data_IF_990756516745
#
_entry.id   IF_990756516745
#
_cell.length_a   1.000
_cell.length_b   1.000
_cell.length_c   1.000
_cell.angle_alpha   90.00
_cell.angle_beta   90.00
_cell.angle_gamma   90.00
#
_symmetry.space_group_name_H-M   'P 1'
#
loop_
_entity.id
_entity.type
_entity.pdbx_description
1 polymer ?
#
# COMPACT_ATOMS: atom_id res chain seq x y z
N UNK A 1 58.44 8.23 39.85
CA UNK A 1 56.78 8.15 39.88
C UNK A 1 56.21 8.15 38.76
N UNK A 2 55.73 7.01 38.52
CA UNK A 2 55.08 6.76 37.49
C UNK A 2 53.33 7.71 37.29
N UNK A 3 53.01 8.17 36.05
CA UNK A 3 52.11 8.39 35.60
C UNK A 3 51.77 8.29 34.46
N UNK A 4 51.27 6.71 33.86
CA UNK A 4 50.85 6.62 32.49
C UNK A 4 49.35 6.93 32.56
N UNK A 5 48.98 8.31 31.81
CA UNK A 5 47.48 8.32 31.02
C UNK A 5 46.89 7.54 29.95
N UNK A 6 46.90 5.91 30.95
CA UNK A 6 45.54 5.39 29.60
C UNK A 6 44.25 6.07 28.64
N UNK A 7 44.42 6.35 27.93
CA UNK A 7 43.08 7.21 27.09
C UNK A 7 42.18 6.00 26.91
N UNK A 8 41.28 5.69 27.81
CA UNK A 8 40.55 4.93 27.40
C UNK A 8 39.51 5.76 26.29
N UNK A 9 39.40 4.99 25.00
CA UNK A 9 38.96 5.53 23.84
C UNK A 9 37.61 4.47 23.82
N UNK A 10 36.63 4.98 24.81
CA UNK A 10 35.14 4.17 24.80
C UNK A 10 34.07 4.51 23.42
N UNK A 11 34.69 3.48 21.95
CA UNK A 11 33.88 3.73 21.08
C UNK A 11 32.38 3.03 21.44
N UNK A 12 31.28 4.12 21.73
CA UNK A 12 30.34 4.19 21.72
C UNK A 12 29.53 3.70 20.41
N UNK A 13 29.63 2.82 20.04
CA UNK A 13 28.62 1.68 19.09
C UNK A 13 27.43 2.32 19.31
N UNK A 14 26.77 3.32 18.48
CA UNK A 14 25.70 3.35 18.43
C UNK A 14 25.11 2.37 17.61
N UNK A 15 24.23 1.60 18.37
CA UNK A 15 23.68 0.67 17.87
C UNK A 15 22.25 1.38 17.50
N UNK A 16 22.02 1.46 16.20
CA UNK A 16 20.69 2.14 15.43
C UNK A 16 19.42 0.94 15.57
N UNK A 17 19.16 1.01 16.91
CA UNK A 17 18.23 0.41 17.24
C UNK A 17 17.11 0.90 16.83
N UNK A 18 16.72 -0.15 15.73
CA UNK A 18 15.69 0.10 14.20
C UNK A 18 14.07 -0.58 15.30
N UNK A 19 13.41 1.11 16.39
CA UNK A 19 12.77 1.14 16.44
C UNK A 19 11.07 1.58 15.56
N UNK A 20 11.27 1.44 14.75
CA UNK A 20 10.20 1.65 13.50
C UNK A 20 8.92 0.66 13.99
N UNK A 21 7.66 1.09 12.99
CA UNK A 21 6.83 0.91 13.55
C UNK A 21 6.12 -0.58 12.35
N UNK A 22 5.93 -1.82 13.24
CA UNK A 22 5.07 -2.81 12.46
C UNK A 22 3.66 -3.29 12.70
N UNK A 23 3.01 -3.14 11.87
CA UNK A 23 1.41 -3.39 11.53
C UNK A 23 1.51 -4.92 12.45
N UNK A 24 0.80 -5.29 13.61
CA UNK A 24 0.39 -6.37 14.30
C UNK A 24 -1.10 -6.68 14.77
N UNK A 25 -2.19 -5.58 13.66
CA UNK A 25 -3.54 -6.50 14.07
C UNK A 25 -4.21 -5.55 12.80
N UNK A 26 -4.68 -6.20 11.57
CA UNK A 26 -4.45 -7.49 11.42
C UNK A 26 -3.38 -8.48 11.55
N UNK A 27 -3.49 -9.37 11.80
CA UNK A 27 -1.84 -10.42 11.84
C UNK A 27 -1.08 -10.31 10.42
N UNK A 28 -0.22 -9.87 10.26
CA UNK A 28 0.23 -9.76 8.91
C UNK A 28 0.88 -11.24 8.17
N UNK A 29 0.88 -10.95 7.01
CA UNK A 29 1.63 -12.15 6.47
C UNK A 29 3.15 -12.12 7.04
N UNK A 30 3.43 -13.99 7.06
CA UNK A 30 4.73 -14.37 7.99
C UNK A 30 5.40 -13.17 8.94
N UNK A 31 4.24 -13.09 9.85
CA UNK A 31 4.66 -12.37 11.17
C UNK A 31 6.05 -12.66 11.68
N UNK A 32 6.22 -13.92 11.86
CA UNK A 32 7.38 -13.86 12.69
C UNK A 32 8.71 -13.20 12.13
N UNK A 33 8.45 -13.32 10.55
CA UNK A 33 9.50 -12.97 9.81
C UNK A 33 9.70 -11.25 8.97
N UNK A 34 8.55 -10.87 9.60
CA UNK A 34 8.20 -9.40 8.69
C UNK A 34 9.47 -8.66 10.17
N UNK A 35 9.78 -7.61 9.31
CA UNK A 35 10.84 -6.40 10.57
C UNK A 35 10.08 -5.15 9.78
N UNK A 36 10.45 -4.39 11.23
CA UNK A 36 10.18 -2.81 10.96
C UNK A 36 10.76 -1.96 10.16
N UNK A 37 11.72 -2.23 9.17
CA UNK A 37 12.23 -1.26 8.16
C UNK A 37 11.47 -0.59 7.42
N UNK A 38 11.36 0.38 7.21
CA UNK A 38 11.16 0.94 5.93
C UNK A 38 11.45 -0.18 4.70
N UNK A 39 10.75 -0.09 3.30
CA UNK A 39 11.05 -0.66 2.21
C UNK A 39 12.18 -0.46 1.64
N UNK A 40 13.02 -1.11 0.84
CA UNK A 40 14.10 -0.49 0.06
C UNK A 40 13.72 0.90 -0.83
N UNK A 41 14.49 2.03 -0.77
CA UNK A 41 14.50 2.72 -1.56
C UNK A 41 14.83 2.61 -2.73
N UNK A 42 15.61 1.18 -3.94
CA UNK A 42 15.42 0.64 -5.01
C UNK A 42 13.99 0.16 -5.25
N UNK A 43 13.44 0.25 -4.34
CA UNK A 43 11.52 -0.84 -4.55
C UNK A 43 11.64 -2.15 -5.13
N UNK A 44 13.38 -2.64 -4.45
CA UNK A 44 13.70 -4.29 -4.70
C UNK A 44 12.23 -5.15 -3.96
N UNK A 45 11.96 -4.48 -3.10
CA UNK A 45 11.20 -5.46 -2.01
C UNK A 45 9.85 -4.97 -1.88
N UNK A 46 9.47 -4.32 -2.96
CA UNK A 46 7.81 -3.36 -2.54
C UNK A 46 7.11 -4.79 -3.86
N UNK A 47 5.86 -5.49 -3.67
CA UNK A 47 4.89 -4.65 -2.51
C UNK A 47 5.60 -5.51 -1.54
N UNK A 48 4.56 -5.46 -0.58
CA UNK A 48 4.62 -6.34 1.30
C UNK A 48 5.90 -6.50 1.75
N UNK A 49 7.19 -5.89 1.63
CA UNK A 49 8.23 -6.40 1.94
C UNK A 49 8.63 -7.54 1.74
N UNK A 50 8.38 -7.48 0.34
CA UNK A 50 8.85 -8.78 -0.48
C UNK A 50 10.73 -9.75 -0.12
N UNK A 51 10.16 -10.83 0.59
CA UNK A 51 11.59 -12.12 1.17
C UNK A 51 10.87 -13.40 0.74
N UNK A 52 11.70 -14.42 0.93
CA UNK A 52 11.60 -16.20 0.36
C UNK A 52 10.24 -16.43 0.91
N UNK A 53 9.90 -15.66 2.10
CA UNK A 53 8.76 -16.44 2.52
C UNK A 53 7.07 -14.97 2.91
N UNK A 54 7.31 -14.25 1.70
CA UNK A 54 6.64 -13.28 2.25
C UNK A 54 4.95 -13.23 2.88
N UNK A 55 4.50 -14.10 1.76
CA UNK A 55 2.87 -14.22 1.97
C UNK A 55 2.41 -15.73 2.28
N UNK A 56 2.88 -16.14 4.10
CA UNK A 56 2.72 -17.29 4.59
C UNK A 56 1.51 -16.13 5.35
N UNK A 57 -0.13 -17.10 5.39
CA UNK A 57 -0.98 -16.49 6.13
C UNK A 57 -0.77 -17.01 7.33
N UNK A 58 -1.14 -16.21 8.56
CA UNK A 58 -1.44 -16.67 10.10
C UNK A 58 -2.36 -17.49 9.83
N UNK A 59 -2.35 -18.36 11.20
CA UNK A 59 -2.68 -19.96 11.79
C UNK A 59 -4.63 -19.15 11.55
N UNK A 60 -4.64 -18.21 11.98
CA UNK A 60 -6.27 -17.40 12.35
C UNK A 60 -6.64 -16.63 10.99
N UNK A 61 -7.51 -16.77 10.44
CA UNK A 61 -7.89 -15.65 9.49
C UNK A 61 -8.43 -13.99 9.60
N UNK A 62 -7.98 -12.98 9.29
CA UNK A 62 -8.40 -11.46 9.56
C UNK A 62 -9.75 -12.04 9.04
N UNK A 63 -10.82 -11.49 10.02
CA UNK A 63 -12.02 -11.72 9.44
C UNK A 63 -12.78 -10.40 9.60
N UNK A 64 -12.71 -9.24 8.60
CA UNK A 64 -14.27 -8.31 8.77
C UNK A 64 -15.32 -8.06 8.13
N UNK A 65 -16.22 -7.66 8.47
CA UNK A 65 -17.71 -7.52 7.81
C UNK A 65 -17.62 -5.78 7.40
N UNK A 66 -18.17 -5.77 6.19
CA UNK A 66 -18.45 -4.89 5.24
C UNK A 66 -19.03 -3.65 6.21
N UNK A 67 -18.97 -2.67 6.50
CA UNK A 67 -19.67 -1.35 7.51
C UNK A 67 -19.13 -1.59 8.74
N UNK A 68 -18.97 -2.71 9.27
CA UNK A 68 -18.60 -2.68 10.62
C UNK A 68 -16.79 -2.28 11.03
N UNK A 69 -17.06 -0.84 11.97
CA UNK A 69 -15.76 -0.11 12.33
C UNK A 69 -14.99 -1.28 13.40
N UNK A 70 -13.11 -1.51 12.65
CA UNK A 70 -12.02 -2.67 13.31
C UNK A 70 -10.93 -1.34 13.67
N UNK A 71 -10.12 -1.72 14.22
CA UNK A 71 -8.64 -1.26 14.75
C UNK A 71 -8.25 -1.93 14.16
N UNK A 72 -6.50 -1.09 13.50
CA UNK A 72 -5.58 -1.55 13.16
C UNK A 72 -4.72 -1.28 14.79
N UNK A 73 -3.50 -1.95 14.59
CA UNK A 73 -3.10 -1.82 15.34
C UNK A 73 -0.76 -2.14 15.22
N UNK A 74 -0.68 -1.30 16.18
CA UNK A 74 1.38 -1.18 15.76
C UNK A 74 2.19 -1.53 16.87
N UNK A 75 2.86 -2.00 17.12
CA UNK A 75 3.73 -2.09 18.13
C UNK A 75 5.50 -1.51 17.30
N UNK A 76 6.24 -0.11 17.96
CA UNK A 76 7.57 0.30 17.81
C UNK A 76 7.26 1.45 18.60
N UNK A 77 8.11 2.36 18.34
CA UNK A 77 8.33 3.58 19.09
C UNK A 77 9.04 4.35 18.33
N UNK A 78 9.51 4.46 17.15
CA UNK A 78 10.10 5.37 16.23
C UNK A 78 8.88 5.83 15.39
N UNK A 79 7.92 7.12 15.33
CA UNK A 79 6.69 7.16 14.88
C UNK A 79 7.05 8.68 14.33
N UNK A 80 8.68 8.85 14.10
CA UNK A 80 8.93 10.01 13.24
C UNK A 80 7.64 11.22 12.66
N UNK A 81 7.40 11.34 13.83
CA UNK A 81 6.38 12.99 13.96
C UNK A 81 4.92 12.26 13.73
N UNK A 82 4.76 11.31 13.41
CA UNK A 82 3.57 11.12 12.41
C UNK A 82 3.96 10.99 11.10
N UNK A 83 3.27 11.57 9.50
CA UNK A 83 3.02 11.47 8.54
C UNK A 83 1.70 11.31 8.11
N UNK A 84 1.61 10.52 6.87
CA UNK A 84 0.31 10.24 6.58
C UNK A 84 0.45 9.05 5.59
N UNK A 85 -1.03 8.13 5.88
CA UNK A 85 -1.15 6.64 5.31
C UNK A 85 -2.00 6.60 4.99
N UNK A 86 -1.79 5.35 3.66
CA UNK A 86 -3.20 4.53 3.62
C UNK A 86 -3.32 3.55 3.77
N UNK A 87 -4.94 2.94 4.03
CA UNK A 87 -5.24 1.39 3.60
C UNK A 87 -6.01 1.31 2.73
N UNK A 88 -5.23 0.02 2.02
CA UNK A 88 -5.84 -0.36 0.46
C UNK A 88 -5.76 -1.79 0.32
N UNK A 89 -6.95 -1.84 -0.25
CA UNK A 89 -7.16 -3.36 -0.90
C UNK A 89 -6.22 -3.92 -2.29
N UNK A 90 -6.07 -5.23 -2.09
CA UNK A 90 -6.04 -5.62 -3.02
C UNK A 90 -6.59 -7.32 -3.54
N UNK A 91 -7.10 -7.80 -4.83
CA UNK A 91 -7.45 -9.30 -4.67
C UNK A 91 -6.98 -10.20 -4.94
N UNK A 92 -5.52 -9.63 -5.31
CA UNK A 92 -4.55 -10.55 -4.97
C UNK A 92 -3.92 -10.71 -3.68
N UNK A 93 -3.37 -12.34 -3.49
CA UNK A 93 -3.42 -12.77 -2.37
C UNK A 93 -2.02 -13.22 -1.97
N UNK A 94 -0.68 -12.91 -3.19
CA UNK A 94 0.43 -12.89 -3.17
C UNK A 94 0.77 -11.29 -4.22
N UNK A 95 0.83 -10.20 -3.84
CA UNK A 95 0.57 -9.28 -4.84
C UNK A 95 1.91 -9.01 -4.87
N UNK A 96 2.01 -8.07 -6.40
CA UNK A 96 3.04 -8.27 -7.30
C UNK A 96 3.11 -6.39 -7.42
N UNK A 97 4.32 -6.19 -8.23
CA UNK A 97 4.57 -4.79 -8.64
C UNK A 97 3.34 -4.14 -9.58
N UNK A 98 2.77 -5.18 -10.50
CA UNK A 98 1.34 -4.91 -11.31
C UNK A 98 0.40 -4.92 -10.24
N UNK A 99 0.33 -5.76 -9.05
CA UNK A 99 -1.40 -5.44 -8.69
C UNK A 99 -1.78 -4.27 -8.48
N UNK A 100 -2.88 -4.70 -8.70
CA UNK A 100 -3.70 -3.50 -8.34
C UNK A 100 -4.60 -3.20 -7.01
N UNK A 101 -4.26 -2.10 -6.25
CA UNK A 101 -4.38 -1.76 -4.90
C UNK A 101 -5.36 -0.72 -5.42
N UNK A 102 -6.58 -0.82 -4.40
CA UNK A 102 -7.72 0.06 -4.13
C UNK A 102 -7.70 0.89 -2.53
N UNK A 103 -7.16 2.03 -2.53
CA UNK A 103 -7.30 2.90 -1.56
C UNK A 103 -8.92 2.87 -1.11
N UNK A 104 -9.23 2.39 0.41
CA UNK A 104 -10.21 2.27 1.06
C UNK A 104 -10.10 3.29 2.21
N UNK A 105 -9.17 4.16 2.62
CA UNK A 105 -8.87 5.19 3.62
C UNK A 105 -7.52 5.09 3.45
N UNK A 106 -7.59 7.26 3.41
CA UNK A 106 -6.49 7.67 3.69
C UNK A 106 -6.56 8.75 4.85
N UNK A 107 -5.10 8.45 5.74
CA UNK A 107 -4.69 9.56 6.41
C UNK A 107 -3.88 10.50 6.46
N UNK A 108 -4.43 12.05 6.06
CA UNK A 108 -3.60 12.95 5.81
C UNK A 108 -2.70 13.81 7.05
N UNK A 109 -2.19 13.49 7.39
CA UNK A 109 -1.46 13.90 8.78
C UNK A 109 -1.57 13.30 10.14
N UNK A 110 -0.84 12.82 11.56
CA UNK A 110 -1.26 12.13 12.46
C UNK A 110 -1.32 10.74 12.67
N UNK A 111 -0.65 10.08 11.39
CA UNK A 111 -0.85 8.60 10.95
C UNK A 111 0.39 8.06 11.29
N UNK A 112 0.77 7.05 12.07
CA UNK A 112 -0.39 6.61 13.05
C UNK A 112 -0.68 7.10 14.56
N UNK A 113 0.38 8.28 14.63
CA UNK A 113 -0.19 9.11 15.90
C UNK A 113 0.15 10.53 15.44
N UNK A 114 0.04 11.63 16.35
CA UNK A 114 0.39 12.84 16.45
C UNK A 114 1.46 12.88 17.87
N UNK A 115 2.54 12.16 18.06
CA UNK A 115 3.43 12.56 18.70
C UNK A 115 4.45 13.14 18.03
N UNK A 116 4.79 14.53 17.99
CA UNK A 116 5.94 15.16 17.66
C UNK A 116 7.27 14.56 18.28
N UNK A 117 7.16 13.88 18.80
CA UNK A 117 8.39 12.76 18.84
C UNK A 117 8.59 11.22 19.13
N UNK A 118 9.60 10.17 18.85
CA UNK A 118 9.29 9.01 19.03
C UNK A 118 8.99 8.87 20.48
N UNK A 119 8.07 7.53 20.66
CA UNK A 119 7.82 6.79 21.48
C UNK A 119 8.52 6.39 22.62
N UNK A 120 8.24 6.11 23.55
CA UNK A 120 8.94 5.58 24.85
C UNK A 120 9.17 3.62 24.55
N UNK A 121 10.98 3.52 24.53
CA UNK A 121 10.80 1.83 24.09
C UNK A 121 11.78 1.67 22.90
N UNK A 122 11.07 0.75 22.38
CA UNK A 122 11.56 0.14 21.47
C UNK A 122 10.97 -0.33 19.93
N UNK A 123 11.73 -1.36 19.52
CA UNK A 123 11.06 -1.96 18.16
C UNK A 123 9.87 -2.88 18.53
N UNK A 124 10.14 -3.06 19.79
CA UNK A 124 8.74 -4.48 20.49
C UNK A 124 7.53 -3.58 21.34
N UNK A 125 7.49 -2.47 21.46
CA UNK A 125 7.10 -1.14 22.37
C UNK A 125 5.49 -1.21 21.71
N UNK A 126 4.73 -1.72 22.50
CA UNK A 126 3.18 -1.86 22.72
C UNK A 126 2.61 -0.03 23.00
N UNK A 127 2.69 0.84 22.21
CA UNK A 127 2.25 2.17 22.75
C UNK A 127 1.12 2.45 22.41
N UNK A 128 -0.24 1.23 22.39
CA UNK A 128 -1.11 1.75 22.04
C UNK A 128 -1.58 2.33 20.89
N UNK A 129 -0.60 2.37 19.83
CA UNK A 129 -0.93 3.40 18.79
C UNK A 129 -2.23 2.23 17.76
N UNK A 130 -2.78 3.32 17.36
CA UNK A 130 -4.08 2.43 16.76
C UNK A 130 -4.64 3.24 16.01
N UNK A 131 -5.40 2.97 14.51
CA UNK A 131 -5.92 3.35 13.32
C UNK A 131 -7.32 2.95 13.34
N UNK A 132 -8.60 3.39 13.58
CA UNK A 132 -9.71 3.08 12.98
C UNK A 132 -9.80 2.75 11.82
N UNK A 133 -11.03 1.92 11.03
CA UNK A 133 -11.23 1.58 9.54
C UNK A 133 -11.96 0.86 9.41
N UNK A 134 -13.03 1.06 8.43
CA UNK A 134 -14.61 -0.59 8.12
C UNK A 134 -13.54 -0.17 6.80
N UNK A 135 -14.40 -2.02 6.35
CA UNK A 135 -14.07 -2.16 5.10
C UNK A 135 -15.47 -1.39 3.92
N UNK A 136 -15.94 -0.44 2.85
CA UNK A 136 -16.49 0.20 2.40
C UNK A 136 -17.57 -1.01 2.01
N UNK A 137 -18.95 -0.14 1.95
CA UNK A 137 -20.03 -1.09 1.75
C UNK A 137 -19.95 -1.19 -0.15
N UNK A 138 -19.35 -1.03 -0.82
CA UNK A 138 -19.05 -1.14 -2.39
C UNK A 138 -18.13 -2.45 -2.64
N UNK A 139 -16.78 -2.43 -1.39
CA UNK A 139 -16.17 -3.78 -1.74
C UNK A 139 -17.05 -4.90 -1.50
N UNK A 140 -16.38 -6.18 -2.43
CA UNK A 140 -17.64 -7.78 -2.43
C UNK A 140 -16.62 -8.25 -1.09
N UNK A 141 -17.44 -9.17 -0.89
CA UNK A 141 -17.39 -10.07 -0.19
C UNK A 141 -16.26 -11.27 -0.86
N UNK A 142 -14.97 -11.76 0.00
CA UNK A 142 -14.22 -12.18 -0.56
C UNK A 142 -12.72 -12.55 0.01
N UNK A 143 -11.77 -12.63 -0.34
CA UNK A 143 -10.41 -12.88 0.00
C UNK A 143 -9.74 -11.85 -0.77
N UNK A 144 -9.05 -10.94 0.32
CA UNK A 144 -8.11 -9.64 -0.07
C UNK A 144 -6.58 -9.63 0.74
N UNK A 145 -5.59 -9.26 0.42
CA UNK A 145 -4.48 -8.70 0.83
C UNK A 145 -4.57 -6.88 1.05
N UNK A 146 -4.76 -6.99 2.35
CA UNK A 146 -4.87 -5.25 3.27
C UNK A 146 -3.64 -4.84 3.08
N UNK A 147 -3.18 -3.63 2.64
CA UNK A 147 -1.90 -2.91 2.92
C UNK A 147 -2.25 -1.66 4.05
N UNK A 148 -1.12 -1.65 4.93
CA UNK A 148 -0.88 -0.06 5.59
C UNK A 148 0.30 0.47 4.95
N UNK A 149 -0.07 1.59 4.35
CA UNK A 149 1.39 2.42 3.85
C UNK A 149 1.47 3.27 4.60
N UNK A 150 2.73 4.08 4.82
CA UNK A 150 3.08 4.89 5.39
C UNK A 150 3.97 5.93 5.25
N UNK A 151 3.88 7.37 4.70
CA UNK A 151 4.86 7.99 4.60
C UNK A 151 5.35 8.79 6.15
N UNK A 152 6.47 9.14 6.54
CA UNK A 152 6.96 9.27 7.55
C UNK A 152 7.11 10.89 7.42
N UNK A 153 6.74 11.53 8.23
CA UNK A 153 6.91 13.08 8.36
C UNK A 153 8.18 13.75 8.63
N UNK A 154 8.77 13.08 9.48
CA UNK A 154 10.26 13.54 10.40
C UNK A 154 11.18 12.58 9.67
N UNK A 155 12.36 13.11 9.41
CA UNK A 155 13.96 12.09 9.37
C UNK A 155 13.78 11.63 7.53
N UNK A 156 14.21 10.61 7.06
CA UNK A 156 14.83 10.26 5.65
C UNK A 156 13.17 10.03 5.09
N UNK A 157 12.92 10.77 3.78
CA UNK A 157 11.69 10.19 3.05
C UNK A 157 11.46 8.86 2.97
N UNK A 158 10.74 8.15 3.76
CA UNK A 158 10.75 6.27 3.87
C UNK A 158 9.23 6.08 2.99
N UNK A 159 9.32 4.91 2.48
CA UNK A 159 7.83 4.38 2.86
C UNK A 159 7.81 2.94 3.58
N UNK A 160 7.07 3.22 4.34
CA UNK A 160 6.25 1.55 5.15
C UNK A 160 5.62 0.88 4.58
N UNK A 161 5.33 -0.15 4.41
CA UNK A 161 4.43 -1.33 4.12
C UNK A 161 4.36 -2.40 4.83
N UNK A 162 3.28 -2.53 5.01
CA UNK A 162 2.96 -3.89 5.74
C UNK A 162 1.77 -4.50 5.11
N UNK A 163 1.35 -5.93 4.60
CA UNK A 163 0.20 -6.73 4.30
C UNK A 163 -0.26 -7.55 5.39
N UNK A 164 -1.24 -8.06 5.02
CA UNK A 164 -2.12 -9.09 6.36
C UNK A 164 -3.20 -9.36 5.07
N UNK A 165 -3.62 -10.60 4.93
CA UNK A 165 -4.47 -11.31 4.96
C UNK A 165 -5.88 -11.09 5.56
N UNK A 166 -7.10 -10.77 4.72
CA UNK A 166 -7.59 -10.36 5.08
C UNK A 166 -9.32 -11.23 4.18
N UNK A 167 -10.23 -11.65 4.94
CA UNK A 167 -11.23 -12.18 4.21
C UNK A 167 -12.62 -11.31 4.41
N UNK A 168 -13.04 -10.59 4.12
CA UNK A 168 -14.10 -9.73 4.11
C UNK A 168 -15.38 -10.69 3.59
N UNK A 169 -16.60 -10.39 4.61
CA UNK A 169 -17.67 -10.97 4.83
C UNK A 169 -18.81 -10.39 4.60
N UNK A 170 -20.26 -10.47 4.07
CA UNK A 170 -21.02 -9.43 4.09
C UNK A 170 -21.65 -9.62 5.94
N UNK A 171 -22.03 -7.95 6.28
CA UNK A 171 -22.24 -7.66 7.53
C UNK A 171 -23.58 -7.83 7.96
N UNK A 172 -23.70 -9.10 8.59
CA UNK A 172 -25.19 -9.15 9.36
C UNK A 172 -25.92 -7.73 9.40
N UNK A 173 -27.04 -8.10 8.53
CA UNK A 173 -28.26 -6.50 8.21
C UNK A 173 -28.07 -5.86 9.62
N UNK A 174 -28.38 -4.64 9.09
CA UNK A 174 -29.13 -3.31 9.60
C UNK A 174 -27.87 -2.56 11.04
N UNK A 175 -26.97 -2.43 10.95
CA UNK A 175 -26.04 -1.54 11.02
C UNK A 175 -25.44 -0.68 9.86
N UNK A 176 -26.36 0.00 9.51
CA UNK A 176 -25.84 0.84 8.50
C UNK A 176 -25.21 2.14 8.91
N UNK A 177 -24.11 2.03 9.11
CA UNK A 177 -23.53 4.05 9.19
C UNK A 177 -24.06 4.98 8.34
N UNK A 178 -25.03 5.60 9.06
CA UNK A 178 -26.02 6.49 8.13
C UNK A 178 -24.61 7.35 7.43
N UNK A 179 -25.10 8.23 5.81
CA UNK A 179 -24.46 8.83 5.22
C UNK A 179 -22.98 8.34 4.61
N UNK A 180 -23.00 7.55 3.67
CA UNK A 180 -22.42 8.02 2.37
C UNK A 180 -23.31 7.41 1.36
N UNK A 181 -24.59 8.32 1.28
CA UNK A 181 -25.39 7.47 0.62
C UNK A 181 -25.59 8.34 -0.95
N UNK A 182 -24.41 9.68 -1.78
CA UNK A 182 -24.75 10.21 -2.70
C UNK A 182 -23.69 10.16 -3.79
N UNK A 183 -22.77 9.44 -3.28
CA UNK A 183 -21.42 8.95 -3.78
C UNK A 183 -21.06 7.98 -4.22
N UNK A 184 -20.38 7.38 -5.13
CA UNK A 184 -19.99 6.09 -6.00
C UNK A 184 -18.60 6.41 -4.95
N UNK A 185 -18.39 5.31 -4.67
CA UNK A 185 -16.85 5.27 -3.65
C UNK A 185 -15.73 5.47 -4.73
N UNK A 186 -14.79 6.22 -4.41
CA UNK A 186 -13.76 6.24 -5.38
C UNK A 186 -12.77 5.92 -4.87
N UNK A 187 -12.19 4.27 -4.94
CA UNK A 187 -11.11 3.82 -4.70
C UNK A 187 -9.82 3.77 -5.41
N UNK A 188 -9.03 4.82 -5.54
CA UNK A 188 -7.79 5.45 -6.67
C UNK A 188 -6.74 4.13 -6.01
N UNK A 189 -5.96 4.30 -7.53
CA UNK A 189 -4.62 3.50 -6.67
C UNK A 189 -3.54 3.60 -5.64
N UNK A 190 -3.11 3.15 -5.20
CA UNK A 190 -2.43 3.80 -3.72
C UNK A 190 -1.48 3.73 -4.62
N UNK A 191 -0.95 5.83 -3.40
CA UNK A 191 0.08 6.13 -4.09
C UNK A 191 1.63 5.49 -3.11
N UNK A 192 2.51 5.99 -4.20
CA UNK A 192 3.85 5.19 -4.12
C UNK A 192 4.53 6.72 -4.32
N UNK A 193 5.35 6.59 -3.41
CA UNK A 193 6.83 7.44 -3.22
C UNK A 193 7.90 6.72 -2.76
N UNK A 194 9.41 7.57 -2.61
CA UNK A 194 10.13 7.06 -1.90
C UNK A 194 10.84 5.79 -1.91
N UNK A 195 10.13 5.18 -3.03
CA UNK A 195 10.57 4.00 -3.50
C UNK A 195 10.77 3.62 -4.85
N UNK A 196 10.70 5.04 -5.90
CA UNK A 196 10.30 4.63 -7.27
C UNK A 196 10.63 5.86 -8.23
N UNK A 197 11.50 6.68 -7.38
CA UNK A 197 12.47 7.97 -7.65
C UNK A 197 11.40 9.43 -7.51
N UNK A 198 10.16 8.94 -6.97
CA UNK A 198 9.39 10.41 -6.45
C UNK A 198 9.87 10.59 -5.38
N UNK A 199 10.02 11.63 -4.84
CA UNK A 199 11.06 11.74 -3.00
C UNK A 199 9.83 12.94 -2.32
N UNK A 200 9.39 12.08 -1.41
CA UNK A 200 8.71 13.34 -0.55
C UNK A 200 8.90 14.04 0.58
N UNK A 201 8.21 15.89 0.57
CA UNK A 201 9.00 16.45 1.43
C UNK A 201 8.92 16.11 2.57
N UNK A 202 9.99 16.34 3.33
CA UNK A 202 10.69 16.37 4.77
C UNK A 202 9.73 17.45 6.14
N UNK A 203 9.17 17.09 6.86
CA UNK A 203 8.44 17.91 7.92
C UNK A 203 7.49 18.63 7.81
N UNK A 204 6.84 17.84 6.57
CA UNK A 204 5.26 17.54 5.93
C UNK A 204 4.17 16.90 6.12
N UNK A 205 3.08 16.75 6.45
CA UNK A 205 2.25 15.82 6.53
C UNK A 205 1.79 15.47 5.46
N UNK A 206 2.06 14.64 3.86
CA UNK A 206 1.59 14.81 2.32
C UNK A 206 0.39 14.90 2.25
N UNK A 207 -0.36 15.90 1.28
CA UNK A 207 -1.64 15.45 0.68
C UNK A 207 -1.58 14.23 -0.78
N UNK A 208 -2.21 13.34 -0.26
CA UNK A 208 -2.59 12.32 -1.68
C UNK A 208 -2.93 13.06 -2.61
N UNK A 209 -2.46 12.90 -3.93
CA UNK A 209 -3.13 13.45 -5.15
C UNK A 209 -4.23 12.97 -5.14
N UNK A 210 -4.63 11.21 -5.13
CA UNK A 210 -6.14 10.99 -4.92
C UNK A 210 -6.38 10.16 -4.23
N UNK A 211 -6.67 10.55 -2.55
CA UNK A 211 -7.13 10.13 -1.29
C UNK A 211 -8.26 9.15 -0.70
N UNK A 212 -8.76 9.21 -2.30
CA UNK A 212 -10.60 8.26 -2.61
C UNK A 212 -11.68 9.37 -1.79
N UNK A 213 -12.74 8.76 -1.07
CA UNK A 213 -13.33 9.38 -0.82
C UNK A 213 -13.84 9.28 0.96
N UNK A 214 -12.70 8.55 1.46
CA UNK A 214 -12.56 8.62 3.17
C UNK A 214 -11.18 8.62 3.60
N UNK A 215 -11.27 10.36 3.78
CA UNK A 215 -10.19 11.16 4.25
C UNK A 215 -10.04 11.41 5.69
N UNK A 216 -9.11 10.97 6.66
CA UNK A 216 -9.32 11.65 7.82
C UNK A 216 -7.86 12.46 8.20
N UNK A 217 -8.10 13.52 9.23
CA UNK A 217 -7.20 14.35 9.01
C UNK A 217 -7.08 14.66 10.70
N UNK A 218 -6.28 13.72 11.07
CA UNK A 218 -5.46 13.91 12.37
C UNK A 218 -4.59 15.04 13.22
N UNK A 219 -3.70 15.48 11.80
CA UNK A 219 -2.37 15.85 12.18
C UNK A 219 -2.63 17.28 12.69
N UNK A 220 -1.35 17.73 13.12
CA UNK A 220 -1.65 19.58 13.18
C UNK A 220 -1.45 20.45 11.67
N UNK A 221 -2.62 20.88 11.47
CA UNK A 221 -2.90 21.58 10.27
C UNK A 221 -2.10 22.49 9.78
N UNK A 222 -0.87 23.27 10.75
CA UNK A 222 0.07 23.74 10.51
C UNK A 222 1.60 22.51 10.08
N UNK A 223 1.21 21.13 9.75
CA UNK A 223 1.85 20.24 9.44
C UNK A 223 1.54 19.68 8.25
N UNK A 224 0.26 19.56 7.69
CA UNK A 224 -0.36 19.52 6.97
C UNK A 224 0.24 20.50 5.24
N UNK A 225 0.60 19.36 4.21
CA UNK A 225 0.39 19.94 2.70
C UNK A 225 -0.54 21.39 2.39
N UNK A 226 -0.05 22.44 2.39
CA UNK A 226 -0.64 23.19 1.54
C UNK A 226 -1.58 22.26 0.28
N UNK A 227 -2.70 22.72 0.20
CA UNK A 227 -3.79 22.16 -0.85
C UNK A 227 -3.10 22.85 -2.11
N UNK A 228 -2.79 21.77 -3.10
CA UNK A 228 -2.08 21.83 -4.66
C UNK A 228 -1.11 22.04 -4.63
N UNK A 229 -0.18 21.83 -3.34
CA UNK A 229 1.51 21.78 -3.45
C UNK A 229 1.32 19.93 -3.95
N UNK A 230 2.78 19.72 -4.74
CA UNK A 230 2.44 18.32 -5.03
C UNK A 230 3.22 17.58 -3.70
N UNK A 231 3.16 16.09 -3.49
CA UNK A 231 3.35 15.10 -2.78
C UNK A 231 4.86 15.04 -2.55
N UNK A 232 4.82 14.87 -3.68
CA UNK A 232 6.76 14.48 -4.16
C UNK A 232 7.13 15.17 -5.07
N UNK A 233 8.94 15.27 -5.31
CA UNK A 233 9.56 15.49 -6.32
C UNK A 233 10.05 14.67 -7.22
N UNK A 234 10.48 15.16 -8.35
CA UNK A 234 11.20 13.80 -9.12
C UNK A 234 10.07 12.76 -10.12
N UNK A 235 10.56 12.06 -10.65
CA UNK A 235 9.76 11.21 -11.52
C UNK A 235 9.48 9.93 -11.67
N UNK A 236 8.41 9.22 -11.06
CA UNK A 236 8.38 8.21 -10.91
C UNK A 236 8.76 7.34 -11.93
N UNK A 237 9.56 6.26 -11.68
CA UNK A 237 10.47 5.07 -12.52
C UNK A 237 9.35 4.02 -12.50
N UNK A 238 8.51 4.03 -11.47
CA UNK A 238 7.19 2.86 -11.80
C UNK A 238 5.69 3.65 -10.82
N UNK A 239 4.75 2.89 -11.07
CA UNK A 239 3.54 3.46 -10.22
C UNK A 239 2.52 4.78 -11.29
N UNK A 240 3.34 4.96 -12.45
CA UNK A 240 2.37 5.42 -13.40
C UNK A 240 1.75 5.02 -14.20
N UNK A 241 1.73 3.65 -14.03
CA UNK A 241 0.74 2.89 -14.86
C UNK A 241 -0.80 2.88 -14.23
N UNK A 242 -1.05 3.00 -13.09
CA UNK A 242 -2.38 3.35 -12.50
C UNK A 242 -2.83 4.55 -12.36
N UNK A 243 -2.10 5.10 -13.08
CA UNK A 243 -2.51 6.83 -13.27
C UNK A 243 -3.10 6.67 -15.45
N UNK A 244 -2.86 6.18 -15.75
CA UNK A 244 -2.14 6.08 -17.04
C UNK A 244 -3.51 4.96 -17.93
N UNK A 245 -4.26 3.84 -16.81
CA UNK A 245 -5.27 3.41 -17.21
C UNK A 245 -6.32 3.86 -16.76
N UNK A 246 -6.49 5.22 -15.94
CA UNK A 246 -7.54 6.10 -15.72
C UNK A 246 -8.57 7.03 -16.13
N UNK A 247 -7.39 7.30 -17.42
CA UNK A 247 -7.53 8.36 -18.02
C UNK A 247 -8.01 8.20 -19.55
N UNK A 248 -7.89 6.62 -19.43
CA UNK A 248 -8.42 6.08 -21.20
C UNK A 248 -9.83 6.02 -20.93
N UNK A 249 -10.76 6.91 -21.36
CA UNK A 249 -12.00 6.55 -21.37
C UNK A 249 -12.16 5.46 -22.93
N UNK A 250 -13.18 4.36 -22.61
CA UNK A 250 -13.50 3.38 -23.21
C UNK A 250 -13.57 3.40 -24.80
N UNK A 251 -12.99 4.53 -25.91
CA UNK A 251 -13.00 4.93 -27.17
C UNK A 251 -11.62 4.38 -27.65
N UNK A 252 -11.36 3.52 -26.84
CA UNK A 252 -9.79 3.20 -27.74
C UNK A 252 -9.65 1.69 -27.98
N UNK A 253 -11.01 1.00 -28.30
CA UNK A 253 -10.42 -0.83 -28.35
C UNK A 253 -10.96 -0.96 -29.84
N UNK A 254 -10.57 0.34 -30.73
CA UNK A 254 -11.10 0.03 -32.43
C UNK A 254 -10.10 0.46 -33.04
N UNK A 255 -8.61 0.28 -32.38
CA UNK A 255 -7.43 1.58 -32.58
C UNK A 255 -6.36 0.62 -32.87
N UNK A 256 -6.38 -0.78 -32.87
CA UNK A 256 -5.19 -1.67 -32.92
C UNK A 256 -5.93 -3.04 -33.83
N UNK A 257 -6.80 -2.90 -34.55
CA UNK A 257 -7.18 -3.43 -35.29
C UNK A 257 -7.16 -3.64 -36.52
N UNK A 258 -5.95 -4.31 -37.26
CA UNK A 258 -4.99 -4.64 -38.51
C UNK A 258 -4.31 -3.46 -38.94
N UNK A 259 -3.10 -4.04 -38.62
CA UNK A 259 -2.22 -4.10 -40.37
C UNK A 259 -0.89 -4.54 -39.96
N UNK A 260 -0.56 -6.22 -40.25
CA UNK A 260 0.27 -6.68 -40.51
C UNK A 260 -0.02 -7.67 -41.17
N UNK A 261 -0.23 -7.71 -42.26
CA UNK A 261 0.00 -8.44 -43.77
C UNK A 261 1.43 -8.29 -44.51
N UNK A 262 2.26 -9.42 -44.16
CA UNK A 262 2.87 -9.79 -45.44
C UNK A 262 4.18 -10.39 -44.89
N UNK A 263 4.56 -11.38 -45.12
CA UNK A 263 3.89 -12.73 -46.42
C UNK A 263 5.08 -13.65 -45.95
N UNK A 264 4.61 -15.40 -45.91
CA UNK A 264 5.45 -16.42 -46.65
C UNK A 264 4.43 -17.32 -46.95
N UNK A 265 4.00 -17.91 -47.97
CA UNK A 265 3.73 -19.23 -48.61
C UNK A 265 3.59 -20.42 -48.06
N UNK A 266 2.08 -20.57 -48.09
CA UNK A 266 1.53 -21.86 -48.82
C UNK A 266 2.25 -23.48 -48.06
N UNK A 267 1.17 -23.91 -47.23
CA UNK A 267 0.95 -25.36 -47.79
C UNK A 267 0.01 -25.92 -46.57
N UNK A 268 -1.28 -26.24 -46.62
CA UNK A 268 -1.83 -26.90 -46.17
C UNK A 268 -3.08 -27.83 -46.89
N UNK A 269 -2.80 -29.21 -47.52
CA UNK A 269 -3.93 -29.93 -47.88
C UNK A 269 -5.09 -29.61 -46.85
N UNK A 270 -6.27 -29.83 -48.20
CA UNK A 270 -7.56 -30.12 -47.68
C UNK A 270 -8.46 -31.24 -48.76
N UNK A 271 -8.74 -32.80 -48.36
CA UNK A 271 -9.52 -33.26 -48.42
C UNK A 271 -10.65 -32.61 -47.27
N UNK A 272 -12.33 -32.70 -47.61
CA UNK A 272 -12.87 -33.66 -47.94
C UNK A 272 -14.48 -33.32 -48.70
N UNK A 273 -14.47 -34.24 -49.74
CA UNK A 273 -15.39 -34.98 -49.80
C UNK A 273 -17.26 -34.09 -50.16
N UNK A 274 -17.99 -34.40 -51.07
CA UNK A 274 -18.99 -34.73 -51.70
C UNK A 274 -19.88 -33.83 -52.38
N UNK A 275 -20.47 -34.09 -53.71
CA UNK A 275 -21.81 -34.32 -54.03
C UNK A 275 -22.41 -33.29 -54.75
N UNK A 276 -22.41 -33.11 -56.15
CA UNK A 276 -23.53 -33.27 -56.91
C UNK A 276 -23.50 -33.01 -58.33
N UNK A 277 -23.43 -33.74 -59.38
CA UNK A 277 -24.18 -33.70 -60.84
C UNK A 277 -24.92 -34.94 -61.03
N UNK A 278 -26.16 -34.18 -61.35
CA UNK A 278 -27.41 -35.00 -62.11
C UNK A 278 -27.01 -35.04 -63.63
N UNK A 279 -27.19 -36.26 -64.15
CA UNK A 279 -27.84 -35.99 -65.93
C UNK A 279 -27.62 -35.03 -66.43
N UNK A 280 -27.13 -35.24 -67.94
CA UNK A 280 -27.32 -36.46 -68.70
C UNK A 280 -26.38 -36.79 -70.10
#
# INVERSE_FOLDING_TARGET
MLLKYTLLLETIVLRAVSGHLIMISPEPYSNETLNNSPLADSGSDFPCKLRTDTFLAPSLENIYQIGIENTMRFEGSATHGGGSCQLSLTEDREPTKDSEWKVIKSFEGGCPTNAEKNLAGGATADNDLQLDFAIPENIQPGKYTLAWTWFNRIGNGEMYMNCAPITVARGSSQQSYKSIQNQTPDFPPVFIANINGCITKENVDIRFPRPGSIVEHNGQINNLLREGEPPCTGTPTFSALAAIRSTIPDFAMDLLGETVSSSTSSALARTPSCRALRRS
#
